data_IF_014651404340
#
_entry.id   IF_014651404340
#
_cell.length_a   1.000
_cell.length_b   1.000
_cell.length_c   1.000
_cell.angle_alpha   90.00
_cell.angle_beta   90.00
_cell.angle_gamma   90.00
#
_symmetry.space_group_name_H-M   'P 1'
#
loop_
_entity.id
_entity.type
_entity.pdbx_description
1 polymer ?
#
# COMPACT_ATOMS: atom_id res chain seq x y z
N UNK A 1 -37.98 1.41 -19.81
CA UNK A 1 -37.89 1.92 -18.38
C UNK A 1 -37.04 2.30 -17.49
N UNK A 2 -36.87 3.52 -17.03
CA UNK A 2 -35.70 3.42 -16.16
C UNK A 2 -35.66 2.46 -15.29
N UNK A 3 -34.87 2.20 -14.54
CA UNK A 3 -34.60 1.42 -13.73
C UNK A 3 -33.83 2.77 -12.76
N UNK A 4 -34.69 2.40 -11.03
CA UNK A 4 -34.42 3.57 -10.50
C UNK A 4 -33.32 2.67 -9.58
N UNK A 5 -32.33 3.11 -9.43
CA UNK A 5 -30.84 2.64 -8.55
C UNK A 5 -30.95 3.36 -7.40
N UNK A 6 -29.86 2.52 -6.51
CA UNK A 6 -29.29 3.02 -5.52
C UNK A 6 -27.65 3.39 -5.70
N UNK A 7 -27.82 4.53 -6.15
CA UNK A 7 -26.66 5.45 -6.11
C UNK A 7 -26.23 6.02 -4.92
N UNK A 8 -24.70 5.77 -4.51
CA UNK A 8 -24.06 6.63 -3.62
C UNK A 8 -22.74 6.67 -4.08
N UNK A 9 -22.10 7.77 -3.83
CA UNK A 9 -21.06 8.65 -3.93
C UNK A 9 -20.02 7.96 -2.23
N UNK A 10 -19.06 7.16 -2.59
CA UNK A 10 -17.98 6.93 -1.37
C UNK A 10 -16.72 7.95 -1.04
N UNK A 11 -16.84 8.10 0.01
CA UNK A 11 -15.54 9.52 0.83
C UNK A 11 -14.68 8.90 2.19
N UNK A 12 -13.60 8.76 2.03
CA UNK A 12 -13.16 8.91 3.34
C UNK A 12 -13.11 9.34 4.75
N UNK A 13 -13.09 9.31 5.69
CA UNK A 13 -12.81 10.23 6.53
C UNK A 13 -11.98 9.86 8.08
N UNK A 14 -11.05 10.26 8.16
CA UNK A 14 -10.22 11.65 7.65
C UNK A 14 -9.81 10.99 5.72
N UNK A 15 -10.38 12.49 5.47
CA UNK A 15 -10.35 12.60 3.92
C UNK A 15 -8.78 11.60 3.24
N UNK A 16 -7.96 11.50 3.83
CA UNK A 16 -6.54 11.09 3.54
C UNK A 16 -6.52 9.52 4.85
N UNK A 17 -6.06 8.35 4.56
CA UNK A 17 -6.09 7.18 4.93
C UNK A 17 -4.43 7.43 5.60
N UNK A 18 -4.26 7.73 6.91
CA UNK A 18 -2.31 6.94 6.76
C UNK A 18 -2.00 5.38 7.06
N UNK A 19 -0.81 5.11 6.74
CA UNK A 19 -0.55 4.24 7.01
C UNK A 19 0.87 3.98 7.07
N UNK A 20 1.27 2.99 8.56
CA UNK A 20 2.96 3.16 8.46
C UNK A 20 3.30 1.90 7.66
N UNK A 21 4.53 1.78 6.99
CA UNK A 21 5.00 1.29 5.96
C UNK A 21 6.67 0.79 6.53
N UNK A 22 6.73 -0.46 7.01
CA UNK A 22 7.78 -0.71 7.28
C UNK A 22 8.69 -1.17 6.15
N UNK A 23 10.32 -0.77 6.50
CA UNK A 23 10.99 -1.15 5.35
C UNK A 23 12.32 -1.86 5.59
N UNK A 24 12.39 -3.70 4.76
CA UNK A 24 13.14 -4.27 5.18
C UNK A 24 13.56 -4.88 3.78
N UNK A 25 15.17 -5.21 3.54
CA UNK A 25 15.64 -6.23 2.71
C UNK A 25 15.26 -7.83 2.96
N UNK A 26 14.67 -8.71 2.24
CA UNK A 26 14.86 -10.04 2.01
C UNK A 26 15.76 -10.43 0.81
N UNK A 27 16.45 -11.12 1.43
CA UNK A 27 18.08 -11.51 0.57
C UNK A 27 18.38 -9.94 0.04
N UNK A 28 18.31 -9.74 -1.25
CA UNK A 28 18.68 -8.49 -2.28
C UNK A 28 17.68 -7.97 -2.54
N UNK A 29 16.51 -8.01 -2.19
CA UNK A 29 15.46 -7.46 -2.12
C UNK A 29 15.05 -7.02 -0.97
N UNK A 30 14.87 -4.91 -1.32
CA UNK A 30 14.09 -4.03 -0.51
C UNK A 30 12.72 -4.67 -0.91
N UNK A 31 11.86 -4.96 0.27
CA UNK A 31 10.38 -5.04 0.31
C UNK A 31 9.73 -4.33 1.46
N UNK A 32 8.34 -3.98 1.32
CA UNK A 32 7.51 -2.61 1.80
C UNK A 32 6.66 -3.87 2.30
N UNK A 33 6.25 -3.65 3.90
CA UNK A 33 5.29 -4.38 4.84
C UNK A 33 4.30 -3.05 5.12
N UNK A 34 2.87 -3.28 4.94
CA UNK A 34 2.01 -2.42 5.33
C UNK A 34 2.06 -3.15 7.10
N UNK A 35 2.56 -2.34 7.89
CA UNK A 35 2.50 -2.49 9.21
C UNK A 35 1.10 -2.20 10.15
N UNK A 36 0.37 -0.97 9.20
CA UNK A 36 -1.01 -0.36 10.26
C UNK A 36 -1.31 0.10 9.02
N UNK A 37 -2.36 0.45 9.27
CA UNK A 37 -3.16 1.42 8.54
C UNK A 37 -3.78 2.28 9.75
N UNK A 38 -4.12 3.61 9.30
CA UNK A 38 -4.84 4.34 10.56
C UNK A 38 -6.22 3.68 10.28
N UNK A 39 -7.20 3.99 11.90
CA UNK A 39 -8.34 3.92 11.54
C UNK A 39 -9.21 4.91 10.52
N UNK A 40 -10.27 4.57 9.40
CA UNK A 40 -10.44 5.28 8.85
C UNK A 40 -12.26 4.79 8.64
N UNK A 41 -13.28 5.91 8.31
CA UNK A 41 -14.39 5.53 8.07
C UNK A 41 -14.59 5.51 6.63
N UNK A 42 -15.70 5.04 5.84
CA UNK A 42 -16.39 5.28 4.60
C UNK A 42 -17.41 5.67 4.77
N UNK A 43 -17.64 7.09 4.34
CA UNK A 43 -19.26 7.67 4.68
C UNK A 43 -19.75 7.78 3.03
N UNK A 44 -21.05 7.09 3.20
CA UNK A 44 -21.60 6.92 1.60
C UNK A 44 -22.63 8.25 1.68
N UNK A 45 -22.47 8.65 0.42
CA UNK A 45 -23.71 9.89 0.29
C UNK A 45 -24.65 9.34 -0.94
N UNK A 46 -25.94 9.72 -0.75
CA UNK A 46 -26.86 9.31 -1.80
C UNK A 46 -26.22 10.52 -3.00
N UNK A 47 -26.28 10.09 -4.40
CA UNK A 47 -25.78 10.62 -5.50
C UNK A 47 -26.89 10.38 -6.49
N UNK A 48 -26.79 11.08 -7.60
CA UNK A 48 -28.00 10.56 -9.03
C UNK A 48 -29.10 11.84 -8.74
N UNK A 49 -30.24 11.66 -9.73
CA UNK A 49 -31.61 12.19 -9.75
C UNK A 49 -32.15 12.34 -8.68
N UNK A 50 -33.03 13.49 -8.66
CA UNK A 50 -33.41 13.68 -7.26
C UNK A 50 -34.25 12.70 -6.76
N UNK A 51 -34.95 11.27 -7.54
CA UNK A 51 -35.75 9.89 -7.17
C UNK A 51 -34.57 8.89 -6.89
N UNK A 52 -33.72 9.03 -7.70
CA UNK A 52 -32.85 7.46 -6.67
C UNK A 52 -31.70 8.39 -5.80
N UNK A 53 -31.60 9.23 -5.82
CA UNK A 53 -31.57 10.16 -3.75
C UNK A 53 -32.43 9.56 -2.92
N UNK A 54 -33.80 9.95 -3.23
CA UNK A 54 -34.79 9.83 -2.26
C UNK A 54 -34.40 7.98 -1.95
N UNK A 55 -35.02 7.18 -3.02
CA UNK A 55 -34.95 5.86 -2.76
C UNK A 55 -33.35 5.46 -2.18
N UNK A 56 -32.53 5.86 -2.62
CA UNK A 56 -30.95 5.86 -1.55
C UNK A 56 -31.08 6.36 -0.13
N UNK A 57 -31.58 7.35 -0.17
CA UNK A 57 -31.63 7.54 1.04
C UNK A 57 -33.08 7.07 2.20
N UNK A 58 -33.99 6.30 1.64
CA UNK A 58 -34.60 5.18 2.20
C UNK A 58 -33.07 3.84 3.03
N UNK A 59 -32.42 3.63 1.94
CA UNK A 59 -31.71 2.74 2.04
C UNK A 59 -30.33 3.06 2.92
N UNK A 60 -30.21 4.34 2.88
CA UNK A 60 -29.04 4.93 3.55
C UNK A 60 -28.12 5.07 5.03
N UNK A 61 -28.93 4.87 6.12
CA UNK A 61 -28.17 3.49 7.05
C UNK A 61 -28.11 2.31 6.88
N UNK A 62 -28.27 1.40 6.34
CA UNK A 62 -28.05 0.34 5.72
C UNK A 62 -26.45 0.48 4.80
N UNK A 63 -26.69 1.50 4.26
CA UNK A 63 -25.43 2.11 3.53
C UNK A 63 -24.31 1.76 4.58
N UNK A 64 -24.54 3.04 5.11
CA UNK A 64 -23.75 3.37 6.43
C UNK A 64 -23.09 2.28 7.26
N UNK A 65 -23.92 1.24 7.74
CA UNK A 65 -23.79 0.31 8.05
C UNK A 65 -22.83 -0.64 7.35
N UNK A 66 -22.33 -0.49 6.18
CA UNK A 66 -21.74 -1.00 5.32
C UNK A 66 -20.32 -0.36 5.15
N UNK A 67 -20.21 1.14 5.34
CA UNK A 67 -19.42 1.92 5.59
C UNK A 67 -18.52 1.71 6.57
N UNK A 68 -19.26 1.76 7.54
CA UNK A 68 -18.85 0.99 9.08
C UNK A 68 -17.94 -0.29 8.87
N UNK A 69 -18.41 -1.59 8.79
CA UNK A 69 -17.81 -2.63 8.74
C UNK A 69 -16.51 -2.89 7.61
N UNK A 70 -16.63 -2.16 6.53
CA UNK A 70 -15.90 -2.01 5.67
C UNK A 70 -14.14 -1.98 5.87
N UNK A 71 -13.97 -0.91 6.84
CA UNK A 71 -13.03 -0.76 6.95
C UNK A 71 -11.71 -1.32 7.73
N UNK A 72 -12.54 -2.19 8.78
CA UNK A 72 -11.48 -3.03 9.80
C UNK A 72 -11.40 -4.55 8.50
N UNK A 73 -12.27 -4.50 8.16
CA UNK A 73 -12.01 -5.70 7.15
C UNK A 73 -10.99 -5.38 5.86
N UNK A 74 -10.76 -4.30 5.27
CA UNK A 74 -10.13 -4.28 4.39
C UNK A 74 -8.45 -3.86 5.28
N UNK A 75 -8.77 -3.16 6.09
CA UNK A 75 -7.26 -2.69 7.29
C UNK A 75 -7.01 -4.28 7.58
N UNK A 76 -7.87 -5.43 7.87
CA UNK A 76 -6.82 -6.60 8.16
C UNK A 76 -6.28 -7.69 6.88
N UNK A 77 -7.19 -7.29 5.88
CA UNK A 77 -6.47 -8.08 4.41
C UNK A 77 -5.47 -6.99 3.93
N UNK A 78 -5.00 -5.69 3.80
CA UNK A 78 -4.07 -5.18 3.44
C UNK A 78 -2.69 -5.52 5.01
N UNK A 79 -3.08 -5.64 6.05
CA UNK A 79 -1.70 -5.26 7.25
C UNK A 79 -1.17 -7.21 6.77
N UNK A 80 0.50 -6.35 6.70
CA UNK A 80 1.55 -7.56 6.16
C UNK A 80 1.27 -7.65 4.86
N UNK A 81 0.58 -7.10 4.05
CA UNK A 81 1.10 -7.30 2.97
C UNK A 81 2.51 -6.96 2.29
N UNK A 82 3.29 -7.80 1.36
CA UNK A 82 4.27 -7.21 1.46
C UNK A 82 4.53 -6.92 -0.34
N UNK A 83 5.08 -5.80 -0.69
CA UNK A 83 5.45 -5.63 -1.89
C UNK A 83 6.25 -5.43 -2.11
N UNK A 84 7.49 -5.96 -3.25
CA UNK A 84 8.88 -6.01 -3.65
C UNK A 84 9.22 -4.66 -3.95
N UNK A 85 10.18 -3.63 -4.14
CA UNK A 85 10.08 -2.06 -3.92
C UNK A 85 11.61 -2.23 -5.23
N UNK A 86 12.81 -3.16 -4.71
CA UNK A 86 13.71 -2.92 -5.82
C UNK A 86 14.55 -4.28 -5.42
N UNK A 87 15.33 -4.83 -6.33
CA UNK A 87 16.26 -5.77 -6.46
C UNK A 87 17.56 -5.58 -6.60
N UNK A 88 18.40 -5.42 -5.54
CA UNK A 88 19.68 -5.36 -5.89
C UNK A 88 20.55 -6.32 -7.04
N UNK A 89 20.82 -6.17 -8.30
CA UNK A 89 21.47 -7.95 -9.14
C UNK A 89 22.56 -7.56 -8.89
N UNK A 90 22.96 -8.11 -8.63
CA UNK A 90 24.72 -8.69 -8.99
C UNK A 90 25.53 -8.03 -10.59
N UNK A 91 26.62 -7.47 -10.25
CA UNK A 91 26.75 -6.76 -11.96
C UNK A 91 28.00 -7.32 -12.03
N UNK A 92 28.88 -7.38 -13.55
CA UNK A 92 29.70 -8.31 -13.78
C UNK A 92 30.33 -6.68 -14.16
N UNK A 93 32.04 -6.91 -14.32
CA UNK A 93 32.87 -5.75 -14.89
C UNK A 93 33.94 -5.94 -15.40
N UNK A 94 34.42 -5.29 -16.36
CA UNK A 94 35.70 -5.91 -16.51
C UNK A 94 37.12 -5.07 -16.53
N UNK A 95 38.03 -5.61 -15.19
CA UNK A 95 39.27 -4.70 -15.05
C UNK A 95 40.24 -5.35 -15.85
N UNK A 96 40.93 -4.96 -16.09
CA UNK A 96 42.58 -5.34 -16.95
C UNK A 96 41.72 -6.89 -17.35
N UNK A 97 40.87 -6.78 -18.06
CA UNK A 97 40.17 -8.30 -19.33
C UNK A 97 39.85 -9.12 -18.45
N UNK A 98 39.98 -9.20 -17.42
CA UNK A 98 38.91 -10.32 -16.48
C UNK A 98 37.84 -9.63 -15.63
N UNK A 99 36.78 -10.96 -15.81
CA UNK A 99 35.21 -10.53 -15.73
C UNK A 99 35.50 -10.79 -13.78
N UNK A 100 35.38 -9.72 -12.97
CA UNK A 100 34.71 -9.94 -12.21
C UNK A 100 33.31 -9.73 -11.71
N UNK A 101 32.71 -10.42 -10.70
CA UNK A 101 31.37 -10.95 -10.80
C UNK A 101 31.51 -10.53 -9.33
N UNK A 102 30.73 -8.80 -9.27
CA UNK A 102 30.20 -8.34 -7.57
C UNK A 102 28.49 -8.48 -7.43
N UNK A 103 28.94 -8.87 -5.86
CA UNK A 103 27.47 -9.73 -5.71
C UNK A 103 27.38 -9.00 -4.24
N UNK A 104 25.84 -8.57 -3.82
CA UNK A 104 25.83 -7.84 -2.65
C UNK A 104 25.34 -8.43 -1.61
N UNK A 105 25.78 -8.70 -0.59
CA UNK A 105 25.35 -9.48 0.40
C UNK A 105 25.33 -9.05 1.69
N UNK A 106 24.15 -9.30 2.66
CA UNK A 106 24.00 -8.93 3.99
C UNK A 106 23.64 -7.09 4.09
N UNK A 107 22.53 -6.93 3.01
CA UNK A 107 22.06 -5.78 3.03
C UNK A 107 21.14 -5.22 3.91
N UNK A 108 21.48 -4.49 4.44
CA UNK A 108 20.33 -3.55 5.37
C UNK A 108 20.02 -2.37 5.47
N UNK A 109 18.95 -1.64 5.72
CA UNK A 109 18.49 -0.07 5.96
C UNK A 109 19.27 0.75 7.04
N UNK A 110 19.82 1.54 6.73
CA UNK A 110 20.32 2.51 8.19
C UNK A 110 20.07 3.88 7.93
N UNK A 111 19.79 4.98 8.99
CA UNK A 111 19.53 6.20 8.87
C UNK A 111 20.72 6.97 8.70
N UNK A 112 21.44 7.77 7.40
CA UNK A 112 22.65 8.73 7.41
C UNK A 112 22.15 9.90 7.36
N UNK A 113 21.93 11.07 7.99
CA UNK A 113 21.85 12.57 7.49
C UNK A 113 20.24 12.20 7.43
N UNK A 114 19.72 11.93 7.88
CA UNK A 114 18.05 11.84 7.50
C UNK A 114 17.71 10.89 6.24
N UNK A 115 18.65 10.28 5.78
CA UNK A 115 18.13 10.21 3.98
C UNK A 115 18.24 8.26 4.78
N UNK A 116 17.54 7.45 3.68
CA UNK A 116 17.73 5.73 3.86
C UNK A 116 19.15 5.36 2.83
N UNK A 117 19.96 4.98 3.60
CA UNK A 117 20.70 4.48 3.32
C UNK A 117 20.71 2.81 3.08
N UNK A 118 20.94 2.31 1.71
CA UNK A 118 21.30 1.01 1.92
C UNK A 118 22.81 0.69 2.73
N UNK A 119 23.10 -0.29 3.40
CA UNK A 119 24.60 -0.50 3.51
C UNK A 119 24.50 -2.60 3.51
N UNK A 120 25.68 -2.84 3.10
CA UNK A 120 26.07 -4.27 2.65
C UNK A 120 27.46 -4.41 2.26
N UNK A 121 27.74 -5.83 2.31
CA UNK A 121 28.61 -6.62 2.32
C UNK A 121 28.80 -6.96 0.38
N UNK A 122 30.13 -6.86 -0.27
CA UNK A 122 30.07 -7.08 -1.56
C UNK A 122 31.11 -7.97 -1.66
N UNK A 123 30.88 -9.58 -2.17
CA UNK A 123 31.63 -10.25 -2.67
C UNK A 123 31.76 -10.15 -4.14
N UNK A 124 33.34 -10.47 -4.09
CA UNK A 124 33.91 -10.20 -5.47
C UNK A 124 34.68 -11.70 -5.63
N UNK A 125 34.07 -12.60 -7.18
CA UNK A 125 34.07 -13.34 -7.58
C UNK A 125 34.93 -13.51 -8.96
#
# INVERSE_FOLDING_TARGET
MSEIGLNYSASTQPSDVGADIGLSFQDTTLVATIEHIDNFIISLTPSGGVSEQIVSGVAWPLAQLLGAVLPPLATSLFAGFHFPLITISPTTQKVDGEELQITPGQLQLVNFNNMLLIQGNVDIV
#
